data_IF_887092859985
#
_entry.id   IF_887092859985
#
_cell.length_a   1.000
_cell.length_b   1.000
_cell.length_c   1.000
_cell.angle_alpha   90.00
_cell.angle_beta   90.00
_cell.angle_gamma   90.00
#
_symmetry.space_group_name_H-M   'P 1'
#
loop_
_entity.id
_entity.type
_entity.pdbx_description
1 polymer ?
#
# COMPACT_ATOMS: atom_id res chain seq x y z
N UNK A 1 7.86 -9.37 -11.67
CA UNK A 1 8.81 -9.64 -10.53
C UNK A 1 9.32 -8.53 -9.54
N UNK A 2 9.60 -7.31 -10.01
CA UNK A 2 10.18 -6.14 -9.47
C UNK A 2 8.79 -5.40 -9.00
N UNK A 3 8.04 -4.99 -9.83
CA UNK A 3 7.19 -4.77 -9.30
C UNK A 3 6.28 -5.09 -8.26
N UNK A 4 6.21 -6.93 -8.16
CA UNK A 4 5.34 -7.45 -7.56
C UNK A 4 5.76 -7.03 -5.94
N UNK A 5 7.59 -7.41 -5.74
CA UNK A 5 8.04 -7.37 -4.86
C UNK A 5 7.15 -5.58 -3.96
N UNK A 6 7.44 -4.75 -5.20
CA UNK A 6 7.53 -3.53 -4.84
C UNK A 6 5.63 -2.84 -4.21
N UNK A 7 4.87 -3.79 -4.77
CA UNK A 7 3.31 -3.52 -4.28
C UNK A 7 3.40 -3.93 -3.14
N UNK A 8 4.09 -5.26 -2.64
CA UNK A 8 4.10 -5.60 -1.58
C UNK A 8 4.77 -5.48 -0.35
N UNK A 9 5.97 -4.52 -0.82
CA UNK A 9 6.26 -3.67 0.28
C UNK A 9 5.42 -2.32 0.56
N UNK A 10 4.62 -2.03 -0.03
CA UNK A 10 3.45 -1.17 0.42
C UNK A 10 2.54 -1.48 0.79
N UNK A 11 1.78 -2.70 -0.04
CA UNK A 11 1.08 -2.90 1.34
C UNK A 11 0.49 -3.42 2.26
N UNK A 12 2.65 -4.35 2.42
CA UNK A 12 2.58 -4.20 4.03
C UNK A 12 2.81 -3.04 5.04
N UNK A 13 3.12 -1.80 4.59
CA UNK A 13 3.22 -0.48 5.06
C UNK A 13 2.22 -0.30 5.34
N UNK A 14 1.21 -0.22 4.63
CA UNK A 14 -1.04 0.28 4.64
C UNK A 14 -1.29 -0.53 5.80
N UNK A 15 -0.66 -2.12 5.99
CA UNK A 15 -1.37 -3.19 7.00
C UNK A 15 -0.80 -2.70 8.22
N UNK A 16 0.42 -2.33 8.27
CA UNK A 16 1.03 -1.98 9.72
C UNK A 16 0.44 -0.52 10.10
N UNK A 17 0.36 0.60 9.17
CA UNK A 17 -0.82 1.87 9.26
C UNK A 17 -1.52 1.72 9.68
N UNK A 18 -2.86 0.70 9.06
CA UNK A 18 -4.40 0.09 9.47
C UNK A 18 -4.19 -0.33 11.49
N UNK A 19 -3.10 -1.29 11.29
CA UNK A 19 -2.87 -1.92 13.10
C UNK A 19 -2.77 -0.86 13.73
N UNK A 20 -2.15 0.49 13.59
CA UNK A 20 -1.53 1.68 14.50
C UNK A 20 -2.98 2.14 14.80
N UNK A 21 -3.48 2.55 13.47
CA UNK A 21 -4.92 3.40 13.93
C UNK A 21 -5.67 2.72 14.53
N UNK A 22 -5.55 1.62 13.89
CA UNK A 22 -6.88 0.17 15.07
C UNK A 22 -6.71 0.19 16.55
N UNK A 23 -5.22 0.58 16.83
CA UNK A 23 -4.55 0.05 18.22
C UNK A 23 -5.16 1.18 19.01
N UNK A 24 -5.33 2.61 18.16
CA UNK A 24 -6.01 3.38 19.42
C UNK A 24 -4.27 4.47 19.67
N UNK A 25 -3.36 4.00 19.63
CA UNK A 25 -1.60 4.01 19.95
C UNK A 25 -1.35 5.57 19.39
N UNK A 26 -1.75 6.48 18.74
CA UNK A 26 -1.39 7.60 17.64
C UNK A 26 -2.44 8.30 18.21
N UNK A 27 -1.86 10.00 18.57
CA UNK A 27 -2.88 11.18 18.75
C UNK A 27 -3.26 10.91 17.33
N UNK A 28 -4.29 12.74 17.04
CA UNK A 28 -5.12 12.90 16.53
C UNK A 28 -4.05 13.39 14.98
N UNK A 29 -3.05 14.12 15.16
CA UNK A 29 -1.74 14.26 14.22
C UNK A 29 -1.10 13.71 13.98
N UNK A 30 -0.69 12.76 14.66
CA UNK A 30 -0.24 11.42 13.98
C UNK A 30 -1.01 10.63 13.28
N UNK A 31 -2.34 9.80 13.82
CA UNK A 31 -3.12 9.37 12.98
C UNK A 31 -3.75 10.12 11.71
N UNK A 32 -3.53 11.47 11.66
CA UNK A 32 -3.90 12.11 10.56
C UNK A 32 -2.95 12.17 9.17
N UNK A 33 -1.49 11.50 9.82
CA UNK A 33 -0.59 11.56 9.23
C UNK A 33 -0.22 10.22 8.63
N UNK A 34 -0.51 9.34 9.34
CA UNK A 34 -0.71 7.49 9.02
C UNK A 34 -1.60 7.87 7.80
N UNK A 35 -2.99 8.13 8.16
CA UNK A 35 -4.16 8.17 7.13
C UNK A 35 -3.65 8.38 5.98
N UNK A 36 -3.21 9.73 5.32
CA UNK A 36 -2.41 10.88 4.25
C UNK A 36 -1.53 9.56 3.78
N UNK A 37 -0.28 9.33 4.50
CA UNK A 37 0.65 8.59 3.98
C UNK A 37 -0.02 6.92 3.42
N UNK A 38 -1.04 5.81 3.86
CA UNK A 38 -1.65 5.06 4.32
C UNK A 38 -1.99 5.14 2.37
N UNK A 39 -3.05 6.64 2.20
CA UNK A 39 -3.75 7.11 1.28
C UNK A 39 -2.93 7.04 0.16
N UNK A 40 -1.59 7.67 -0.33
CA UNK A 40 -0.81 8.11 -1.02
C UNK A 40 -0.11 6.47 -1.72
N UNK A 41 0.30 5.78 -0.42
CA UNK A 41 0.49 4.28 -0.55
C UNK A 41 -0.21 3.58 -1.53
N UNK A 42 -1.47 3.34 -1.16
CA UNK A 42 -2.68 3.09 -1.92
C UNK A 42 -2.96 3.48 -3.58
N UNK A 43 -2.11 4.93 -3.83
CA UNK A 43 -2.57 5.63 -5.01
C UNK A 43 -1.43 5.41 -5.54
N UNK A 44 0.13 4.39 -5.27
CA UNK A 44 1.18 4.37 -5.92
C UNK A 44 0.79 2.81 -6.09
N UNK A 45 0.35 2.14 -5.68
CA UNK A 45 0.30 0.39 -5.58
C UNK A 45 -0.62 0.87 -6.80
N UNK A 46 -2.21 1.18 -6.89
CA UNK A 46 -3.00 1.50 -8.23
C UNK A 46 -2.59 2.22 -9.39
N UNK A 47 -1.52 3.10 -9.22
CA UNK A 47 -1.26 3.67 -10.49
C UNK A 47 0.00 1.99 -11.01
N UNK A 48 0.84 1.59 -10.02
CA UNK A 48 1.45 0.20 -10.45
C UNK A 48 0.91 -0.82 -11.35
N UNK A 49 -0.59 -1.09 -10.73
CA UNK A 49 -1.56 -1.74 -10.81
C UNK A 49 -1.87 -1.45 -12.38
N UNK A 50 -2.27 -0.61 -12.60
CA UNK A 50 -2.90 0.28 -13.77
C UNK A 50 -2.32 0.33 -15.14
N UNK A 51 -0.79 0.83 -14.62
CA UNK A 51 0.30 1.01 -15.55
C UNK A 51 0.47 -0.42 -16.17
N UNK A 52 0.56 -1.80 -15.68
CA UNK A 52 0.61 -3.09 -15.69
C UNK A 52 -0.61 -3.20 -16.65
N UNK A 53 -0.86 -3.13 -17.84
CA UNK A 53 -1.56 -3.61 -19.15
C UNK A 53 -1.32 -5.06 -18.15
N UNK A 54 -2.16 -6.01 -17.40
CA UNK A 54 -1.81 -7.09 -16.85
C UNK A 54 -1.28 -8.22 -18.13
N UNK A 55 -0.24 -8.60 -18.45
CA UNK A 55 0.19 -9.55 -19.24
C UNK A 55 -0.37 -10.69 -18.68
N UNK A 56 -1.10 -11.47 -18.93
CA UNK A 56 -1.73 -12.46 -18.95
C UNK A 56 -0.39 -13.69 -19.64
N UNK A 57 0.27 -14.33 -18.63
CA UNK A 57 1.36 -15.37 -19.11
C UNK A 57 0.87 -16.63 -18.94
N UNK A 58 0.92 -17.38 -19.61
CA UNK A 58 0.45 -19.07 -19.68
C UNK A 58 2.06 -19.48 -19.05
N UNK A 59 1.46 -20.64 -17.98
CA UNK A 59 2.08 -21.16 -17.10
C UNK A 59 2.54 -22.44 -17.80
N UNK A 60 3.62 -22.58 -18.45
CA UNK A 60 3.93 -24.42 -19.11
C UNK A 60 4.14 -25.00 -17.77
#
# INVERSE_FOLDING_TARGET
MVNDQEIHDRLARVEEIIEQLDADECDLDEGTRLHEEGQELLAEVREILDNGCGEVVELE
#
